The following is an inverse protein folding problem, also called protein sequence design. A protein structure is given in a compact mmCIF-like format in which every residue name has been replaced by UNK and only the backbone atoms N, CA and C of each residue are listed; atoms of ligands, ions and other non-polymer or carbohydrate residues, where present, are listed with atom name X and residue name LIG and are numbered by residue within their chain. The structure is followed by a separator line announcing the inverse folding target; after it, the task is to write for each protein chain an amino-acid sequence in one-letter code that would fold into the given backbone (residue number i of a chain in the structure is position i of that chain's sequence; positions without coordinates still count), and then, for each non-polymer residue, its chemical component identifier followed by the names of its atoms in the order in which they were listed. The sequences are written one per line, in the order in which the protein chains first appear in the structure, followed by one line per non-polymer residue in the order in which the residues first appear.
data_IF_808011284123
#
_entry.id   IF_808011284123
#
_cell.length_a   1.000
_cell.length_b   1.000
_cell.length_c   1.000
_cell.angle_alpha   90.00
_cell.angle_beta   90.00
_cell.angle_gamma   90.00
#
_symmetry.space_group_name_H-M   'P 1'
#
loop_
_entity.id
_entity.type
_entity.pdbx_description
1 polymer ?
#
# COMPACT_ATOMS: atom_id res chain seq x y z
N UNK A 1 7.33 -12.93 -10.40
CA UNK A 1 6.35 -11.50 -10.24
C UNK A 1 5.57 -11.42 -11.91
N UNK A 2 4.22 -11.27 -12.59
CA UNK A 2 4.06 -10.62 -13.52
C UNK A 2 4.00 -9.13 -13.16
N UNK A 3 4.07 -8.50 -14.82
CA UNK A 3 4.56 -6.78 -14.48
C UNK A 3 3.64 -6.77 -14.40
N UNK A 4 2.48 -6.47 -14.64
CA UNK A 4 1.35 -6.08 -13.59
C UNK A 4 1.20 -5.63 -12.31
N UNK A 5 1.68 -6.88 -12.06
CA UNK A 5 1.72 -6.90 -10.18
C UNK A 5 2.72 -5.97 -9.53
N UNK A 6 3.58 -5.91 -10.80
CA UNK A 6 4.74 -4.70 -9.97
C UNK A 6 4.45 -3.61 -9.97
N UNK A 7 3.95 -2.93 -11.39
CA UNK A 7 2.96 -2.02 -11.49
C UNK A 7 1.81 -1.47 -10.28
N UNK A 8 1.07 -2.51 -9.84
CA UNK A 8 0.47 -2.57 -9.09
C UNK A 8 1.29 -2.39 -7.55
N UNK A 9 2.27 -3.04 -7.30
CA UNK A 9 2.94 -2.19 -5.77
C UNK A 9 3.66 -1.37 -5.85
N UNK A 10 4.02 -0.47 -7.26
CA UNK A 10 4.82 1.13 -7.54
C UNK A 10 3.31 1.94 -7.34
N UNK A 11 2.16 1.43 -7.65
CA UNK A 11 1.00 2.64 -7.47
C UNK A 11 0.21 2.28 -6.31
N UNK A 12 0.41 1.31 -5.38
CA UNK A 12 0.16 1.47 -3.62
C UNK A 12 1.47 2.40 -3.40
N UNK A 13 2.46 2.08 -3.55
CA UNK A 13 3.47 3.20 -2.62
C UNK A 13 3.53 4.38 -3.28
N UNK A 14 3.08 4.95 -4.27
CA UNK A 14 2.59 6.09 -5.03
C UNK A 14 1.36 6.85 -4.34
N UNK A 15 0.69 5.84 -4.06
CA UNK A 15 -0.89 6.77 -3.75
C UNK A 15 -0.65 6.79 -2.57
N UNK A 16 0.16 6.22 -1.66
CA UNK A 16 0.63 6.67 -0.30
C UNK A 16 1.47 8.23 -0.52
N UNK A 17 1.47 8.73 -1.64
CA UNK A 17 2.92 9.96 -1.81
C UNK A 17 1.55 11.24 -2.45
N UNK A 18 0.95 10.71 -3.36
CA UNK A 18 0.32 11.30 -4.68
C UNK A 18 -1.43 10.62 -4.67
N UNK A 19 -2.05 10.82 -3.70
CA UNK A 19 -3.18 9.90 -3.53
C UNK A 19 -4.35 10.66 -4.61
N UNK A 20 -4.26 12.41 -4.83
CA UNK A 20 -5.05 13.35 -5.61
C UNK A 20 -4.27 12.15 -7.02
N UNK A 21 -3.57 11.89 -7.82
CA UNK A 21 -3.14 11.38 -9.14
C UNK A 21 -3.82 10.02 -9.43
N UNK A 22 -4.42 8.83 -7.86
CA UNK A 22 -5.36 7.92 -8.04
C UNK A 22 -6.73 8.03 -7.44
N UNK A 23 -7.55 9.33 -7.46
CA UNK A 23 -8.70 9.90 -7.17
C UNK A 23 -8.88 9.71 -5.73
N UNK A 24 -7.65 9.14 -4.80
CA UNK A 24 -8.23 8.98 -3.32
C UNK A 24 -8.23 10.25 -2.35
N UNK A 25 -9.40 10.29 -1.98
CA UNK A 25 -9.46 11.70 -1.11
C UNK A 25 -8.66 11.89 0.66
N UNK A 26 -8.00 11.53 0.27
CA UNK A 26 -6.31 11.43 1.00
C UNK A 26 -5.87 12.46 1.26
N UNK A 27 -5.95 13.71 0.38
CA UNK A 27 -5.10 14.86 0.28
C UNK A 27 -5.53 15.88 1.61
N UNK A 28 -4.04 16.24 2.10
CA UNK A 28 -3.88 16.97 3.43
C UNK A 28 -4.22 15.82 4.95
N UNK A 29 -4.20 14.86 4.75
CA UNK A 29 -3.84 13.86 5.64
C UNK A 29 -3.25 12.77 6.11
N UNK A 30 -1.93 12.60 4.79
CA UNK A 30 -0.74 12.00 4.98
C UNK A 30 0.79 13.21 4.77
N UNK A 31 1.21 13.26 5.84
CA UNK A 31 2.38 14.35 5.76
C UNK A 31 3.64 13.78 5.10
N UNK A 32 3.91 12.54 5.19
CA UNK A 32 4.74 11.43 4.37
C UNK A 32 4.18 10.50 4.08
N UNK A 33 4.56 10.37 2.78
CA UNK A 33 3.88 8.63 2.16
C UNK A 33 5.18 7.71 2.57
N UNK A 34 4.79 6.44 2.38
CA UNK A 34 5.80 5.65 2.02
C UNK A 34 7.02 5.52 0.90
N UNK A 35 8.47 4.98 1.46
CA UNK A 35 9.40 5.36 0.36
C UNK A 35 9.76 4.19 -0.34
N UNK A 36 10.86 4.14 -1.32
CA UNK A 36 10.92 3.15 -2.42
C UNK A 36 10.92 1.90 -1.01
N UNK A 37 11.57 2.07 -0.69
CA UNK A 37 11.85 0.65 0.60
C UNK A 37 10.69 -0.32 0.08
N UNK A 38 9.44 0.42 0.57
CA UNK A 38 8.26 -0.32 0.36
C UNK A 38 7.85 -0.92 -0.21
N UNK A 39 8.26 -0.92 -1.97
CA UNK A 39 8.11 -1.93 -3.15
C UNK A 39 8.62 -2.87 -2.81
N UNK A 40 9.97 -2.67 -2.17
CA UNK A 40 10.84 -3.52 -1.69
C UNK A 40 10.43 -4.93 -1.41
N UNK A 41 9.68 -4.07 0.07
CA UNK A 41 9.39 -5.19 1.17
C UNK A 41 7.95 -5.82 0.30
N UNK A 42 6.78 -4.94 0.08
CA UNK A 42 5.61 -5.43 -0.88
C UNK A 42 6.31 -6.92 -1.38
N UNK A 43 7.13 -6.61 -2.31
CA UNK A 43 7.47 -7.42 -3.19
C UNK A 43 7.95 -8.99 -2.64
N UNK A 44 8.70 -8.44 -2.12
CA UNK A 44 9.55 -10.03 -0.94
C UNK A 44 8.43 -10.85 -0.23
N UNK A 45 7.62 -9.62 0.73
CA UNK A 45 6.44 -10.03 1.46
C UNK A 45 4.96 -10.90 0.56
N UNK A 46 4.75 -10.78 -0.52
CA UNK A 46 4.23 -10.79 -1.65
C UNK A 46 4.30 -12.31 -1.97
N UNK A 47 5.87 -12.55 -2.43
CA UNK A 47 6.48 -13.83 -2.63
C UNK A 47 6.04 -14.77 -1.34
N UNK A 48 7.04 -14.30 -0.28
CA UNK A 48 6.93 -15.45 0.30
C UNK A 48 5.56 -15.61 0.88
N UNK A 49 4.63 -14.35 1.08
CA UNK A 49 3.33 -15.35 0.95
C UNK A 49 2.78 -15.96 0.06
N UNK A 50 3.08 -16.17 -1.04
CA UNK A 50 2.28 -17.12 -2.02
C UNK A 50 3.03 -18.27 -1.89
N UNK A 51 4.33 -18.26 -1.42
CA UNK A 51 4.97 -19.51 -1.15
C UNK A 51 4.53 -20.89 -0.03
N UNK A 52 4.35 -19.41 1.03
CA UNK A 52 3.40 -20.20 2.20
C UNK A 52 2.19 -20.81 1.92
N UNK A 53 0.99 -20.37 1.06
CA UNK A 53 0.11 -20.75 0.19
C UNK A 53 0.69 -22.01 -0.57
N UNK A 54 1.70 -22.43 -1.10
CA UNK A 54 1.76 -23.29 -2.06
C UNK A 54 1.99 -22.77 -3.33
N UNK A 55 1.90 -21.90 -3.58
CA UNK A 55 1.74 -20.65 -4.91
C UNK A 55 3.34 -20.65 -5.72
N UNK A 56 3.66 -21.04 -7.21
CA UNK A 56 5.09 -20.64 -7.08
C UNK A 56 4.90 -19.05 -8.02
N UNK A 57 3.48 -18.84 -7.73
CA UNK A 57 3.38 -17.35 -8.60
C UNK A 57 2.55 -16.13 -7.36
N UNK A 58 2.98 -15.11 -7.50
CA UNK A 58 2.11 -13.77 -6.67
C UNK A 58 0.91 -13.19 -7.47
N UNK A 59 -0.15 -13.21 -6.43
CA UNK A 59 -1.71 -12.54 -7.31
C UNK A 59 -1.73 -11.10 -6.76
N UNK A 60 -2.32 -10.49 -7.00
CA UNK A 60 -2.55 -8.69 -6.62
C UNK A 60 -3.24 -9.17 -4.94
N UNK A 61 -3.77 -10.41 -4.28
CA UNK A 61 -4.11 -10.39 -3.31
C UNK A 61 -3.21 -10.64 -2.39
N UNK A 62 -2.11 -10.97 -2.83
CA UNK A 62 -1.13 -11.88 -1.65
C UNK A 62 -0.65 -9.98 -1.39
N UNK A 63 -0.67 -9.25 -2.12
CA UNK A 63 -0.08 -7.93 -1.79
C UNK A 63 -0.60 -7.05 -0.85
N UNK A 64 -2.20 -7.33 -0.90
CA UNK A 64 -3.49 -7.20 -0.02
C UNK A 64 -3.17 -7.44 1.09
N UNK A 65 -2.98 -8.54 1.29
CA UNK A 65 -2.83 -9.47 2.86
C UNK A 65 -2.23 -8.78 3.69
N UNK A 66 -0.48 -8.94 2.76
CA UNK A 66 0.89 -8.18 3.54
C UNK A 66 0.65 -6.68 3.72
N UNK A 67 0.07 -5.99 2.67
CA UNK A 67 -0.24 -4.42 2.87
C UNK A 67 0.03 -3.55 4.15
N UNK A 68 -0.96 -4.02 4.66
CA UNK A 68 -0.92 -3.79 5.99
C UNK A 68 0.08 -3.75 7.18
N UNK A 69 0.82 -4.43 6.89
CA UNK A 69 2.08 -5.05 8.14
C UNK A 69 3.52 -4.34 7.23
N UNK A 70 3.42 -4.07 5.91
CA UNK A 70 4.52 -3.42 5.76
C UNK A 70 4.25 -1.41 5.41
N UNK A 71 3.05 -1.75 5.55
CA UNK A 71 2.65 -0.29 5.08
C UNK A 71 2.33 1.22 6.17
N UNK A 72 1.40 0.29 7.59
CA UNK A 72 1.16 0.66 7.98
C UNK A 72 1.87 1.65 9.32
N UNK A 73 3.32 1.48 9.28
CA UNK A 73 4.30 1.59 9.57
C UNK A 73 5.42 3.09 9.23
N UNK A 74 5.14 3.27 7.36
CA UNK A 74 5.64 3.84 6.64
C UNK A 74 5.39 5.20 6.10
N UNK A 75 3.75 5.37 6.74
CA UNK A 75 2.35 6.32 6.55
C UNK A 75 2.57 7.16 7.69
N UNK A 76 3.28 8.36 7.77
CA UNK A 76 2.89 9.59 8.68
C UNK A 76 1.86 10.18 8.34
N UNK A 77 0.80 9.73 9.11
CA UNK A 77 -0.46 11.21 9.09
C UNK A 77 -0.14 12.32 9.62
N UNK A 78 -0.92 13.32 9.05
CA UNK A 78 -0.50 15.01 9.46
C UNK A 78 -1.27 15.16 10.22
N UNK A 79 -1.63 16.51 11.16
CA UNK A 79 -1.83 17.11 12.69
C UNK A 79 -3.58 16.89 12.00
N UNK A 80 -3.77 17.05 10.98
CA UNK A 80 -5.53 17.34 10.86
C UNK A 80 -5.63 16.04 10.58
N UNK A 81 -5.14 14.51 10.12
CA UNK A 81 -5.81 13.26 10.34
C UNK A 81 -5.44 13.34 11.83
N UNK A 82 -4.84 13.35 12.90
CA UNK A 82 -4.39 12.86 14.16
C UNK A 82 -5.64 13.37 15.02
N UNK A 83 -5.87 14.70 14.88
CA UNK A 83 -7.14 15.59 15.39
C UNK A 83 -8.29 14.71 14.93
N UNK A 84 -8.92 14.26 13.74
CA UNK A 84 -10.12 13.43 13.50
C UNK A 84 -9.79 12.18 13.19
N UNK A 85 -8.60 11.56 14.55
CA UNK A 85 -8.67 10.52 14.34
C UNK A 85 -8.06 9.45 14.17
N UNK A 86 -7.67 10.13 12.43
CA UNK A 86 -7.49 8.85 11.24
C UNK A 86 -5.94 8.51 11.44
N UNK A 87 -5.83 7.30 11.29
CA UNK A 87 -4.73 6.53 11.72
C UNK A 87 -4.06 6.26 10.28
N UNK A 88 -2.86 5.54 10.17
CA UNK A 88 -2.19 5.70 8.77
C UNK A 88 -2.37 3.94 8.54
N UNK A 89 -3.24 3.11 9.63
CA UNK A 89 -4.21 1.83 9.22
C UNK A 89 -4.95 2.25 8.39
N UNK A 90 -5.99 3.18 8.95
CA UNK A 90 -7.12 3.68 8.12
C UNK A 90 -7.01 4.35 6.54
N UNK A 91 -5.65 4.73 6.87
CA UNK A 91 -5.21 5.69 5.11
C UNK A 91 -4.55 4.40 4.40
N UNK A 92 -3.92 3.35 4.71
CA UNK A 92 -3.65 2.01 3.98
C UNK A 92 -4.75 1.28 3.51
N UNK A 93 -6.04 0.70 4.38
CA UNK A 93 -7.26 0.41 4.00
C UNK A 93 -7.80 1.24 2.90
N UNK A 94 -7.80 2.21 3.03
CA UNK A 94 -8.61 3.31 2.30
C UNK A 94 -7.66 3.27 0.46
N UNK A 95 -6.25 3.36 0.18
CA UNK A 95 -5.63 3.19 -0.47
C UNK A 95 -5.96 1.74 -1.28
N UNK A 96 -5.78 0.52 -0.60
CA UNK A 96 -6.05 -0.94 -1.10
C UNK A 96 -7.09 -0.98 -1.25
N UNK A 97 -8.59 0.02 -0.67
CA UNK A 97 -9.91 -0.51 -1.28
C UNK A 97 -10.31 0.66 -2.62
N UNK A 98 -9.51 1.50 -3.05
CA UNK A 98 -9.77 2.53 -3.67
C UNK A 98 -8.74 2.68 -5.10
N UNK A 99 -7.66 1.45 -5.22
CA UNK A 99 -6.72 1.00 -6.22
C UNK A 99 -7.63 -0.08 -7.14
N UNK A 100 -7.13 0.13 -8.27
CA UNK A 100 -7.70 -1.00 -9.35
C UNK A 100 -7.13 -2.28 -8.97
N UNK A 101 -7.65 -3.44 -9.16
CA UNK A 101 -6.69 -4.94 -9.20
C UNK A 101 -6.72 -4.96 -10.58
N UNK A 102 -5.27 -5.49 -10.81
CA UNK A 102 -5.07 -5.95 -12.00
C UNK A 102 -5.44 -7.49 -12.74
#
# INVERSE_FOLDING_TARGET
IDDRVKDYIVDVVWATREPATYKLKLDGLIRYGASPRATIFLALAARAHAFLNGRGYVTPQDIKSIGADVLRHRVIVSYEAEAESITSEKIVEQIFAGLPVP
#
